data_IF_824220407349
#
_entry.id   IF_824220407349
#
_cell.length_a   1.000
_cell.length_b   1.000
_cell.length_c   1.000
_cell.angle_alpha   90.00
_cell.angle_beta   90.00
_cell.angle_gamma   90.00
#
_symmetry.space_group_name_H-M   'P 1'
#
loop_
_entity.id
_entity.type
_entity.pdbx_description
1 polymer ?
#
# COMPACT_ATOMS: atom_id res chain seq x y z
N UNK A 1 -2.36 -30.21 -14.60
CA UNK A 1 -3.07 -29.60 -15.20
C UNK A 1 -2.97 -28.03 -15.53
N UNK A 2 -3.73 -27.20 -16.70
CA UNK A 2 -3.39 -26.08 -16.78
C UNK A 2 -4.59 -25.21 -16.61
N UNK A 3 -4.36 -24.04 -15.60
CA UNK A 3 -5.36 -23.77 -15.22
C UNK A 3 -5.90 -22.80 -15.86
N UNK A 4 -7.18 -22.73 -16.35
CA UNK A 4 -7.79 -21.53 -17.36
C UNK A 4 -7.37 -20.14 -17.10
N UNK A 5 -6.70 -19.63 -18.20
CA UNK A 5 -6.59 -18.12 -17.89
C UNK A 5 -7.61 -17.38 -18.34
N UNK A 6 -8.57 -16.52 -17.58
CA UNK A 6 -9.67 -16.06 -18.45
C UNK A 6 -8.74 -14.79 -18.65
N UNK A 7 -9.36 -14.54 -19.63
CA UNK A 7 -8.95 -13.63 -21.01
C UNK A 7 -8.74 -12.37 -20.51
N UNK A 8 -8.45 -11.70 -19.06
CA UNK A 8 -8.47 -10.65 -18.68
C UNK A 8 -6.79 -10.08 -18.60
N UNK A 9 -6.35 -8.96 -19.40
CA UNK A 9 -4.75 -8.94 -18.51
C UNK A 9 -4.75 -8.51 -17.34
N UNK A 10 -4.12 -9.30 -16.70
CA UNK A 10 -3.69 -9.15 -14.67
C UNK A 10 -3.14 -7.61 -14.69
N UNK A 11 -4.00 -6.68 -13.72
CA UNK A 11 -3.91 -5.47 -13.09
C UNK A 11 -2.60 -5.17 -12.76
N UNK A 12 -2.04 -4.21 -13.53
CA UNK A 12 -0.40 -3.66 -13.27
C UNK A 12 -0.60 -2.69 -12.79
N UNK A 13 -1.33 -1.70 -12.60
CA UNK A 13 -1.35 -0.75 -11.24
C UNK A 13 -2.31 -1.51 -9.95
N UNK A 14 -1.40 -1.51 -9.10
CA UNK A 14 -2.07 -2.25 -7.68
C UNK A 14 -2.64 -0.98 -6.73
N UNK A 15 -3.51 -1.37 -5.41
CA UNK A 15 -3.60 -0.66 -4.46
C UNK A 15 -4.06 -1.76 -3.82
N UNK A 16 -2.95 -1.88 -2.33
CA UNK A 16 -3.01 -3.07 -1.83
C UNK A 16 -3.77 -2.76 -0.34
N UNK A 17 -4.75 -2.83 -0.68
CA UNK A 17 -5.97 -2.96 0.66
C UNK A 17 -5.71 -3.68 1.98
N UNK A 18 -5.81 -2.99 3.01
CA UNK A 18 -6.00 -3.79 3.87
C UNK A 18 -7.18 -3.51 4.82
N UNK A 19 -8.65 -3.62 4.15
CA UNK A 19 -10.05 -3.45 4.54
C UNK A 19 -9.99 -4.60 5.70
N UNK A 20 -9.56 -5.76 5.08
CA UNK A 20 -9.83 -6.61 6.70
C UNK A 20 -8.67 -7.05 7.63
N UNK A 21 -7.36 -6.45 7.43
CA UNK A 21 -6.75 -6.77 8.54
C UNK A 21 -7.35 -6.18 9.91
N UNK A 22 -6.66 -6.03 10.97
CA UNK A 22 -6.72 -5.67 12.24
C UNK A 22 -6.72 -3.82 12.38
N UNK A 23 -6.16 -3.12 11.80
CA UNK A 23 -5.05 -2.14 11.81
C UNK A 23 -4.82 -1.94 10.91
N UNK A 24 -4.35 -0.43 10.62
CA UNK A 24 -3.99 0.46 10.04
C UNK A 24 -4.36 0.63 8.43
N UNK A 25 -5.72 0.40 9.08
CA UNK A 25 -6.98 0.71 7.69
C UNK A 25 -6.66 2.00 7.49
N UNK A 26 -7.32 2.38 6.05
CA UNK A 26 -7.87 3.61 5.61
C UNK A 26 -9.29 3.56 5.91
N UNK A 27 -9.55 4.96 6.76
CA UNK A 27 -11.12 4.94 7.23
C UNK A 27 -12.15 5.57 5.82
N UNK A 28 -11.20 6.11 5.02
CA UNK A 28 -11.98 6.44 3.66
C UNK A 28 -11.63 6.41 2.21
N UNK A 29 -11.48 4.92 2.47
CA UNK A 29 -11.02 3.95 1.75
C UNK A 29 -11.91 3.42 0.09
N UNK A 30 -13.06 4.15 0.24
CA UNK A 30 -13.98 4.01 -0.84
C UNK A 30 -13.58 5.00 -2.01
N UNK A 31 -13.16 6.40 -1.13
CA UNK A 31 -12.78 7.60 -2.11
C UNK A 31 -11.24 7.75 -2.60
N UNK A 32 -10.46 6.97 -1.62
CA UNK A 32 -8.90 6.60 -2.48
C UNK A 32 -9.32 5.72 -3.44
N UNK A 33 -10.00 4.56 -3.16
CA UNK A 33 -10.18 3.72 -4.73
C UNK A 33 -11.11 4.65 -5.65
N UNK A 34 -11.50 5.07 -5.71
CA UNK A 34 -12.39 5.88 -6.74
C UNK A 34 -11.37 6.91 -6.92
N UNK A 35 -10.45 7.68 -6.24
CA UNK A 35 -9.57 8.49 -6.99
C UNK A 35 -8.87 7.14 -7.48
N UNK A 36 -8.06 6.47 -6.90
CA UNK A 36 -6.77 5.65 -7.85
C UNK A 36 -7.14 4.94 -8.94
N UNK A 37 -8.79 4.77 -9.13
CA UNK A 37 -9.36 4.04 -10.19
C UNK A 37 -9.26 4.58 -11.67
N UNK A 38 -9.59 6.02 -10.92
CA UNK A 38 -9.00 7.14 -12.54
C UNK A 38 -7.63 6.66 -13.44
N UNK A 39 -6.41 6.52 -12.37
CA UNK A 39 -5.57 6.31 -12.42
C UNK A 39 -5.12 4.46 -13.16
N UNK A 40 -6.79 4.02 -13.18
CA UNK A 40 -5.86 2.74 -13.68
C UNK A 40 -5.65 1.25 -12.80
N UNK A 41 -5.84 1.96 -11.37
CA UNK A 41 -5.36 1.10 -10.28
C UNK A 41 -6.69 0.41 -9.84
N UNK A 42 -5.94 -1.06 -9.31
CA UNK A 42 -7.34 -2.10 -9.21
C UNK A 42 -7.22 -2.27 -7.82
N UNK A 43 -8.31 -2.57 -6.71
CA UNK A 43 -8.03 -3.19 -5.53
C UNK A 43 -7.83 -4.48 -5.43
N UNK A 44 -6.50 -4.29 -4.05
CA UNK A 44 -6.50 -6.14 -4.09
C UNK A 44 -5.86 -6.31 -2.72
N UNK A 45 -6.69 -7.38 -2.23
CA UNK A 45 -6.96 -7.86 -0.95
C UNK A 45 -6.14 -9.47 -0.95
N UNK A 46 -4.87 -8.98 -0.71
CA UNK A 46 -3.63 -10.09 -0.75
C UNK A 46 -4.18 -11.52 -0.23
N UNK A 47 -4.61 -11.34 1.19
CA UNK A 47 -5.44 -12.49 2.22
C UNK A 47 -6.40 -13.07 0.94
N UNK A 48 -6.89 -12.67 -0.18
CA UNK A 48 -7.62 -13.66 -1.05
C UNK A 48 -7.04 -14.47 -1.43
N UNK A 49 -5.74 -14.24 -2.31
CA UNK A 49 -4.79 -14.94 -3.05
C UNK A 49 -3.89 -15.92 -2.17
N UNK A 50 -3.09 -16.93 -2.94
CA UNK A 50 -2.24 -17.67 -2.85
C UNK A 50 -1.17 -17.17 -2.74
N UNK A 51 0.13 -17.96 -2.23
CA UNK A 51 1.58 -17.22 -2.68
C UNK A 51 1.55 -17.03 -4.27
N UNK A 52 1.56 -18.33 -4.78
CA UNK A 52 1.84 -18.08 -6.28
C UNK A 52 0.94 -17.08 -7.16
N UNK A 53 -0.29 -16.63 -7.16
CA UNK A 53 -1.23 -15.99 -7.46
C UNK A 53 -0.31 -14.18 -7.21
N UNK A 54 -0.16 -14.35 -6.06
CA UNK A 54 0.64 -12.73 -5.22
C UNK A 54 1.96 -12.61 -6.03
N UNK A 55 2.76 -13.32 -6.44
CA UNK A 55 4.30 -13.46 -7.07
C UNK A 55 3.50 -13.03 -8.50
N UNK A 56 2.83 -13.81 -8.91
CA UNK A 56 2.57 -13.30 -10.36
C UNK A 56 1.80 -12.10 -10.49
N UNK A 57 1.21 -11.55 -9.74
CA UNK A 57 0.24 -10.14 -9.54
C UNK A 57 1.57 -9.17 -9.59
N UNK A 58 2.77 -9.38 -8.75
CA UNK A 58 3.68 -8.69 -8.04
C UNK A 58 4.84 -8.32 -9.68
N UNK A 59 4.71 -9.77 -10.16
CA UNK A 59 5.93 -9.48 -11.38
C UNK A 59 5.60 -8.64 -12.36
N UNK A 60 3.88 -8.19 -12.48
CA UNK A 60 3.61 -7.93 -13.71
C UNK A 60 3.38 -6.42 -13.15
N UNK A 61 3.75 -5.67 -11.46
CA UNK A 61 3.00 -4.79 -11.08
C UNK A 61 3.69 -3.76 -11.70
N UNK A 62 3.89 -2.56 -12.64
CA UNK A 62 4.18 -1.54 -12.38
C UNK A 62 4.29 0.24 -11.90
N UNK A 63 3.05 0.32 -10.99
CA UNK A 63 2.77 0.72 -10.10
C UNK A 63 1.86 0.20 -8.61
N UNK A 64 2.64 0.43 -7.63
CA UNK A 64 2.19 -0.28 -5.84
C UNK A 64 1.20 0.93 -5.05
N UNK A 65 0.45 1.20 -4.84
CA UNK A 65 -0.24 2.15 -3.59
C UNK A 65 -0.31 1.16 -2.83
N UNK A 66 -0.17 1.47 -1.02
CA UNK A 66 -0.24 0.39 -0.38
C UNK A 66 0.17 1.26 1.28
N UNK A 67 -1.12 1.08 2.45
CA UNK A 67 -0.22 0.82 3.47
C UNK A 67 0.77 0.10 3.72
N UNK A 68 1.29 0.71 4.91
CA UNK A 68 2.59 0.03 5.19
C UNK A 68 2.47 -1.50 5.94
N UNK A 69 2.71 -2.55 5.49
CA UNK A 69 2.43 -3.74 6.07
C UNK A 69 3.17 -4.84 5.34
N UNK A 70 3.40 -5.87 5.91
CA UNK A 70 4.01 -7.28 5.28
C UNK A 70 3.78 -7.68 4.14
N UNK A 71 2.55 -7.46 3.18
CA UNK A 71 2.27 -7.91 2.18
C UNK A 71 3.19 -6.72 1.26
N UNK A 72 3.53 -6.00 1.39
CA UNK A 72 4.79 -5.11 0.67
C UNK A 72 6.57 -5.55 0.91
N UNK A 73 6.33 -7.32 1.27
CA UNK A 73 7.53 -8.15 1.32
C UNK A 73 7.30 -8.68 -0.55
N UNK A 74 6.13 -8.85 -1.11
CA UNK A 74 6.02 -9.26 -2.18
C UNK A 74 7.08 -8.27 -3.39
N UNK A 75 6.86 -6.85 -3.08
CA UNK A 75 8.09 -6.13 -3.61
C UNK A 75 9.44 -6.45 -4.30
N UNK A 76 10.18 -7.50 -3.52
CA UNK A 76 11.14 -8.42 -3.88
C UNK A 76 10.96 -9.16 -5.32
N UNK A 77 9.60 -9.43 -5.50
CA UNK A 77 8.99 -10.03 -7.09
C UNK A 77 8.84 -9.18 -8.13
N UNK A 78 8.72 -7.76 -8.09
CA UNK A 78 8.46 -6.63 -9.04
C UNK A 78 9.84 -6.56 -9.71
N UNK A 79 9.47 -6.21 -10.94
CA UNK A 79 10.21 -5.95 -11.91
C UNK A 79 11.46 -4.71 -11.62
N UNK A 80 12.65 -4.01 -12.23
CA UNK A 80 13.12 -2.69 -12.25
C UNK A 80 12.13 -1.81 -12.70
N UNK A 81 12.23 -0.93 -12.16
CA UNK A 81 11.43 0.49 -13.32
C UNK A 81 10.35 0.76 -12.36
N UNK A 82 9.51 0.02 -11.39
CA UNK A 82 8.23 -0.49 -11.10
C UNK A 82 8.17 0.86 -9.79
N UNK A 83 7.35 1.51 -9.53
CA UNK A 83 7.00 2.55 -8.81
C UNK A 83 6.33 1.89 -7.29
N UNK A 84 6.65 2.11 -6.15
CA UNK A 84 5.64 2.03 -4.92
C UNK A 84 5.49 3.31 -4.54
N UNK A 85 4.46 4.05 -3.87
CA UNK A 85 3.69 5.45 -2.93
C UNK A 85 3.50 4.10 -1.88
N UNK A 86 4.14 4.09 -0.81
CA UNK A 86 3.55 3.96 0.54
C UNK A 86 3.14 4.55 1.50
N UNK A 87 2.01 4.57 2.18
CA UNK A 87 1.36 5.36 3.16
C UNK A 87 1.73 4.62 4.64
N UNK A 88 1.92 5.74 5.36
CA UNK A 88 2.37 5.59 6.44
C UNK A 88 1.27 6.64 7.46
N UNK A 89 1.13 6.58 8.98
CA UNK A 89 0.86 7.24 9.76
C UNK A 89 1.25 8.08 9.61
N UNK A 90 0.96 9.26 10.32
CA UNK A 90 2.07 10.78 10.65
C UNK A 90 3.24 10.58 11.31
N UNK A 91 2.95 9.38 12.35
CA UNK A 91 4.21 9.77 13.75
C UNK A 91 4.61 8.07 13.36
N UNK A 92 4.98 7.51 12.33
CA UNK A 92 5.77 6.62 12.21
C UNK A 92 6.26 6.34 10.81
N UNK A 93 7.53 6.49 10.55
CA UNK A 93 7.92 5.80 9.02
C UNK A 93 9.09 4.67 9.47
N UNK A 94 8.47 3.48 8.49
CA UNK A 94 9.75 2.74 8.90
C UNK A 94 10.82 2.44 7.23
N UNK A 95 11.53 1.80 7.01
CA UNK A 95 12.35 2.17 6.20
C UNK A 95 12.44 0.48 5.33
N UNK A 96 11.81 -0.21 6.06
CA UNK A 96 11.99 -1.50 5.37
C UNK A 96 11.76 -1.76 4.04
N UNK A 97 10.84 -1.19 3.92
CA UNK A 97 9.94 -1.41 1.94
C UNK A 97 10.68 -0.40 1.24
N UNK A 98 11.25 0.46 1.61
CA UNK A 98 12.47 1.63 1.00
C UNK A 98 13.44 0.62 0.71
N UNK A 99 13.85 -0.52 1.80
CA UNK A 99 15.22 -0.93 1.53
C UNK A 99 15.22 -1.84 0.45
N UNK A 100 13.98 -2.81 0.19
CA UNK A 100 13.85 -3.64 -0.66
C UNK A 100 13.50 -3.12 -2.12
N UNK A 101 13.03 -1.64 -2.01
CA UNK A 101 12.67 -1.03 -3.56
C UNK A 101 14.42 -0.93 -3.76
N UNK A 102 14.50 -0.16 -3.13
CA UNK A 102 16.22 -0.09 -3.31
C UNK A 102 17.27 -1.39 -4.22
N UNK A 103 17.39 -2.40 -3.62
CA UNK A 103 17.64 -3.68 -3.83
C UNK A 103 17.29 -3.90 -5.11
N UNK A 104 15.75 -3.73 -5.55
CA UNK A 104 15.19 -4.41 -6.46
C UNK A 104 15.14 -3.27 -7.50
N UNK A 105 15.51 -2.19 -7.44
CA UNK A 105 15.35 -0.91 -8.29
C UNK A 105 13.90 -0.44 -8.80
N UNK A 106 13.09 -0.73 -7.69
CA UNK A 106 12.17 0.14 -7.86
C UNK A 106 11.66 1.48 -7.13
N UNK A 107 11.44 2.34 -7.93
CA UNK A 107 11.28 4.00 -7.80
C UNK A 107 10.24 4.18 -6.60
N UNK A 108 10.82 4.42 -5.48
CA UNK A 108 9.93 4.40 -3.69
C UNK A 108 9.55 5.96 -3.58
N UNK A 109 8.32 6.21 -3.44
CA UNK A 109 8.13 7.42 -2.72
C UNK A 109 7.13 6.80 -1.24
N UNK A 110 7.23 7.90 -0.18
CA UNK A 110 5.86 7.38 0.45
C UNK A 110 4.96 9.12 1.19
N UNK A 111 4.03 8.64 1.20
CA UNK A 111 3.25 10.06 2.03
C UNK A 111 2.58 9.66 3.20
N UNK A 112 2.49 10.47 4.08
CA UNK A 112 2.03 10.27 5.32
C UNK A 112 0.37 10.86 5.53
N UNK A 113 -0.34 10.02 6.31
CA UNK A 113 -2.04 9.92 6.21
C UNK A 113 -1.65 10.66 7.99
N UNK A 114 -3.43 11.05 7.96
CA UNK A 114 -3.47 11.50 9.06
C UNK A 114 -4.28 10.28 10.04
N UNK A 115 -3.39 10.53 11.24
CA UNK A 115 -3.84 9.37 11.99
C UNK A 115 -5.57 9.76 12.69
N UNK A 116 -6.43 8.71 12.83
CA UNK A 116 -8.03 8.71 13.08
C UNK A 116 -7.82 9.15 14.80
N UNK A 117 -6.96 8.93 15.56
CA UNK A 117 -6.77 8.77 16.80
C UNK A 117 -5.84 10.15 17.50
N UNK A 118 -6.13 10.65 18.69
CA UNK A 118 -5.50 11.48 18.79
C UNK A 118 -4.05 11.13 19.92
N UNK A 119 -3.01 12.03 19.50
CA UNK A 119 -2.04 10.81 20.52
C UNK A 119 -2.36 10.90 21.54
N UNK A 120 -3.22 11.60 22.15
CA UNK A 120 -3.57 11.46 23.70
C UNK A 120 -4.24 10.44 23.85
N UNK A 121 -5.40 9.62 23.19
CA UNK A 121 -6.02 8.78 23.12
C UNK A 121 -4.79 7.05 22.73
N UNK A 122 -4.18 7.42 21.95
CA UNK A 122 -2.90 6.55 21.59
C UNK A 122 -2.22 6.02 22.81
N UNK A 123 -1.77 7.70 23.79
CA UNK A 123 -1.22 7.49 24.97
C UNK A 123 -1.65 6.33 26.25
N UNK A 124 -3.56 7.01 26.15
CA UNK A 124 -4.09 6.24 26.88
C UNK A 124 -4.62 4.74 27.16
N UNK A 125 -4.79 4.33 25.56
CA UNK A 125 -4.88 3.13 25.09
C UNK A 125 -4.17 2.11 25.18
N UNK A 126 -2.18 2.79 25.44
CA UNK A 126 -0.75 1.90 24.92
C UNK A 126 -0.43 1.82 26.91
N UNK A 127 -1.00 1.98 27.99
CA UNK A 127 -0.87 1.50 29.04
C UNK A 127 1.01 0.72 29.37
N UNK A 128 1.52 -0.44 28.02
CA UNK A 128 2.82 -1.15 27.64
C UNK A 128 3.06 -0.25 26.96
N UNK A 129 4.53 0.27 26.74
CA UNK A 129 5.15 0.62 25.61
C UNK A 129 5.53 -0.31 25.03
N UNK A 130 4.84 -0.67 23.89
CA UNK A 130 5.77 -1.70 22.80
C UNK A 130 5.88 -0.02 21.78
N UNK A 131 7.18 -0.39 21.74
CA UNK A 131 8.10 0.76 20.73
C UNK A 131 7.29 1.02 19.25
N UNK A 132 6.45 0.33 19.27
CA UNK A 132 5.99 0.47 17.63
C UNK A 132 3.98 0.97 17.68
N UNK A 133 4.08 1.88 17.11
CA UNK A 133 2.96 2.72 16.64
C UNK A 133 2.10 1.98 15.39
N UNK A 134 2.38 1.01 15.06
CA UNK A 134 1.65 0.42 13.93
C UNK A 134 0.34 0.19 14.29
N UNK A 135 -0.06 0.57 14.78
CA UNK A 135 -1.67 0.21 15.17
C UNK A 135 -2.86 0.90 14.28
N UNK A 136 -2.53 2.42 14.40
CA UNK A 136 -3.15 3.77 14.09
C UNK A 136 -3.81 3.46 12.61
N UNK A 137 -5.56 3.66 12.49
CA UNK A 137 -6.11 4.06 11.64
C UNK A 137 -5.72 5.14 10.71
N UNK A 138 -5.81 5.58 9.37
CA UNK A 138 -5.79 6.75 9.08
C UNK A 138 -6.99 7.02 7.93
N UNK A 139 -6.73 8.65 7.80
CA UNK A 139 -7.51 9.18 6.88
C UNK A 139 -6.17 9.63 5.51
N UNK A 140 -7.12 9.41 4.26
CA UNK A 140 -6.17 9.85 2.84
C UNK A 140 -6.79 11.42 2.61
N UNK A 141 -6.09 13.01 2.94
CA UNK A 141 -6.63 13.66 1.72
C UNK A 141 -6.11 13.51 0.68
N UNK A 142 -7.17 13.36 -0.64
CA UNK A 142 -7.44 13.22 -2.19
C UNK A 142 -6.43 13.72 -2.45
N UNK A 143 -6.77 15.43 -2.01
CA UNK A 143 -5.53 16.30 -2.48
C UNK A 143 -4.08 15.82 -2.21
N UNK A 144 -3.82 15.32 -1.18
CA UNK A 144 -2.59 14.62 -1.16
C UNK A 144 -2.05 13.94 -1.72
N UNK A 145 -3.10 12.62 -2.10
CA UNK A 145 -2.82 11.45 -3.42
C UNK A 145 -2.42 11.71 -4.51
N UNK A 146 -3.12 12.82 -4.52
CA UNK A 146 -3.75 13.37 -6.16
C UNK A 146 -1.92 14.00 -6.55
N UNK A 147 -1.46 15.18 -5.59
CA UNK A 147 0.05 15.51 -5.58
C UNK A 147 0.47 14.26 -6.12
N UNK A 148 0.99 13.18 -4.61
CA UNK A 148 1.70 12.33 -5.06
C UNK A 148 1.62 11.93 -6.20
N UNK A 149 0.48 11.24 -6.62
CA UNK A 149 0.63 10.31 -7.90
C UNK A 149 0.99 11.50 -9.57
N UNK A 150 0.97 12.62 -9.31
CA UNK A 150 1.43 13.36 -10.26
C UNK A 150 2.71 13.91 -9.88
N UNK A 151 3.23 13.85 -9.02
CA UNK A 151 4.48 13.82 -8.43
C UNK A 151 5.61 12.72 -9.02
N UNK A 152 5.22 11.23 -8.88
CA UNK A 152 5.33 10.18 -9.05
C UNK A 152 5.44 9.86 -10.70
N UNK A 153 4.96 10.70 -11.93
CA UNK A 153 4.74 10.74 -13.09
C UNK A 153 3.40 9.21 -13.23
N UNK A 154 2.53 9.40 -12.28
CA UNK A 154 1.42 8.00 -12.32
C UNK A 154 0.25 9.18 -13.28
N UNK A 155 -0.09 8.78 -14.46
CA UNK A 155 -0.99 9.19 -15.01
C UNK A 155 -1.36 7.95 -15.96
#
# INVERSE_FOLDING_TARGET
>A
MPINASSASQPTRLYISRKEASYRKIQNEEEVIACLQQFGFEQVLLETLTVKEQIALFSTAEAIVAPHGAGLTNLVFCKPGAKLIEIFPQDEVLDYYWLISQYVGITYYYFLADSTESFIQRLRNHQQVSRYTLTTNMIIHIEALLRTLRFAKIG
#
